data_IF_685920637687
#
_entry.id   IF_685920637687
#
_cell.length_a   1.000
_cell.length_b   1.000
_cell.length_c   1.000
_cell.angle_alpha   90.00
_cell.angle_beta   90.00
_cell.angle_gamma   90.00
#
_symmetry.space_group_name_H-M   'P 1'
#
loop_
_entity.id
_entity.type
_entity.pdbx_description
1 polymer ?
#
# COMPACT_ATOMS: atom_id res chain seq x y z
N UNK A 1 -22.83 24.87 -31.72
CA UNK A 1 -22.35 25.84 -30.56
C UNK A 1 -21.42 27.13 -31.52
N UNK A 2 -21.98 28.38 -31.09
CA UNK A 2 -20.85 29.51 -32.03
C UNK A 2 -19.59 29.42 -31.64
N UNK A 3 -18.73 29.62 -32.02
CA UNK A 3 -17.49 30.40 -32.25
C UNK A 3 -17.47 31.65 -31.89
N UNK A 4 -16.64 32.33 -30.79
CA UNK A 4 -16.33 33.35 -30.01
C UNK A 4 -15.21 33.52 -29.12
N UNK A 5 -14.46 34.81 -28.91
CA UNK A 5 -13.34 35.08 -28.36
C UNK A 5 -13.21 33.99 -27.12
N UNK A 6 -14.27 33.61 -26.60
CA UNK A 6 -14.17 32.63 -25.07
C UNK A 6 -14.30 31.22 -25.48
N UNK A 7 -14.16 30.72 -26.78
CA UNK A 7 -14.28 29.39 -27.00
C UNK A 7 -13.10 28.96 -28.21
N UNK A 8 -12.92 29.54 -29.07
CA UNK A 8 -12.04 29.74 -30.12
C UNK A 8 -10.74 28.76 -30.10
N UNK A 9 -10.17 28.81 -28.73
CA UNK A 9 -8.93 28.00 -28.76
C UNK A 9 -9.42 26.56 -28.52
N UNK A 10 -10.70 26.41 -28.31
CA UNK A 10 -11.59 24.95 -28.35
C UNK A 10 -11.45 24.40 -29.69
N UNK A 11 -12.55 25.27 -30.65
CA UNK A 11 -12.23 25.06 -32.22
C UNK A 11 -10.59 24.87 -32.46
N UNK A 12 -9.76 25.42 -32.35
CA UNK A 12 -8.53 25.08 -32.74
C UNK A 12 -7.98 23.73 -32.64
N UNK A 13 -8.33 23.54 -31.17
CA UNK A 13 -7.53 22.26 -31.31
C UNK A 13 -8.53 21.09 -31.91
N UNK A 14 -9.86 21.34 -31.61
CA UNK A 14 -10.80 20.20 -32.09
C UNK A 14 -10.64 20.58 -33.77
N UNK A 15 -9.99 21.54 -34.50
CA UNK A 15 -10.19 21.51 -36.30
C UNK A 15 -8.37 20.51 -35.99
N UNK A 16 -7.34 20.77 -35.52
CA UNK A 16 -6.00 20.06 -35.80
C UNK A 16 -6.06 18.37 -35.56
N UNK A 17 -7.14 18.24 -34.31
CA UNK A 17 -7.57 16.83 -34.07
C UNK A 17 -8.54 16.08 -35.12
N UNK A 18 -8.85 16.93 -36.22
CA UNK A 18 -9.91 16.70 -36.79
C UNK A 18 -11.70 16.13 -36.49
N UNK A 19 -11.83 16.46 -35.45
CA UNK A 19 -12.95 16.68 -34.81
C UNK A 19 -14.52 17.67 -35.45
N UNK A 20 -14.03 18.89 -35.88
CA UNK A 20 -15.05 19.32 -36.37
C UNK A 20 -15.56 18.91 -37.54
N UNK A 21 -17.20 19.32 -37.26
CA UNK A 21 -17.91 19.20 -38.47
C UNK A 21 -17.69 20.25 -39.85
N UNK A 22 -18.12 19.79 -41.04
CA UNK A 22 -17.66 20.64 -42.04
C UNK A 22 -18.30 22.10 -41.94
N UNK A 23 -19.67 22.35 -40.83
CA UNK A 23 -20.00 23.49 -40.78
C UNK A 23 -19.34 24.71 -39.67
N UNK A 24 -18.77 23.73 -38.41
CA UNK A 24 -18.12 24.06 -37.72
C UNK A 24 -16.66 24.65 -37.95
N UNK A 25 -15.95 24.58 -38.96
CA UNK A 25 -15.05 24.53 -40.10
C UNK A 25 -15.48 25.91 -40.95
N UNK A 26 -16.60 26.23 -41.50
CA UNK A 26 -16.97 27.10 -42.19
C UNK A 26 -16.99 28.40 -41.01
N UNK A 27 -18.00 28.13 -40.13
CA UNK A 27 -18.18 29.62 -39.06
C UNK A 27 -16.62 29.77 -38.26
N UNK A 28 -15.85 28.95 -38.16
CA UNK A 28 -13.90 29.17 -37.73
C UNK A 28 -13.86 29.88 -39.00
N UNK A 29 -13.66 29.38 -40.34
CA UNK A 29 -13.10 30.23 -41.58
C UNK A 29 -13.51 31.95 -41.43
N UNK A 30 -15.27 31.86 -41.34
CA UNK A 30 -15.49 33.26 -40.99
C UNK A 30 -14.77 33.97 -39.85
N UNK A 31 -14.80 33.04 -38.48
CA UNK A 31 -14.04 34.18 -37.49
C UNK A 31 -13.14 34.63 -37.50
N UNK A 32 -12.10 33.63 -38.56
CA UNK A 32 -10.64 33.97 -38.84
C UNK A 32 -10.28 35.20 -40.17
N UNK A 33 -11.36 35.47 -40.41
CA UNK A 33 -11.30 35.96 -41.64
C UNK A 33 -11.83 37.94 -40.57
N UNK A 34 -12.53 37.78 -39.76
CA UNK A 34 -12.99 38.90 -38.90
C UNK A 34 -11.64 39.30 -37.98
N UNK A 35 -10.99 38.17 -37.80
CA UNK A 35 -9.64 38.74 -36.97
C UNK A 35 -8.47 38.11 -37.01
N UNK A 36 -7.58 39.08 -38.28
CA UNK A 36 -6.47 38.09 -38.70
C UNK A 36 -5.51 38.10 -37.58
N UNK A 37 -5.41 39.12 -36.41
CA UNK A 37 -4.47 38.22 -35.47
C UNK A 37 -4.63 37.47 -34.93
N UNK A 38 -5.95 36.61 -34.51
CA UNK A 38 -5.91 35.15 -34.12
C UNK A 38 -6.23 34.12 -35.64
N UNK A 39 -5.61 34.59 -36.73
CA UNK A 39 -5.22 33.49 -37.87
C UNK A 39 -3.83 33.69 -37.77
N UNK A 40 -3.43 34.46 -37.25
CA UNK A 40 -1.51 34.37 -36.79
C UNK A 40 -1.64 32.99 -36.23
N UNK A 41 -2.01 33.42 -34.72
CA UNK A 41 -1.97 32.33 -33.83
C UNK A 41 -2.41 31.11 -34.40
N UNK A 42 -3.29 30.45 -34.90
CA UNK A 42 -4.05 29.45 -35.73
C UNK A 42 -2.80 29.10 -36.79
N UNK A 43 -2.11 29.92 -37.67
CA UNK A 43 -0.99 29.17 -38.10
C UNK A 43 0.17 28.96 -37.66
N UNK A 44 0.53 29.47 -36.80
CA UNK A 44 1.41 29.26 -35.80
C UNK A 44 1.37 27.92 -35.00
N UNK A 45 -0.01 27.10 -34.84
CA UNK A 45 0.17 25.86 -34.17
C UNK A 45 0.18 24.93 -35.09
N UNK A 46 0.07 25.14 -36.80
CA UNK A 46 0.28 23.86 -37.30
C UNK A 46 1.70 23.01 -37.71
N UNK A 47 2.39 23.64 -36.60
CA UNK A 47 4.36 23.45 -36.79
C UNK A 47 4.23 22.20 -35.69
N UNK A 48 3.46 21.59 -35.06
CA UNK A 48 3.70 21.02 -33.88
C UNK A 48 2.68 19.51 -34.44
N UNK A 49 3.29 19.14 -35.42
CA UNK A 49 2.90 17.39 -35.55
C UNK A 49 4.42 16.32 -35.43
N UNK A 50 3.84 15.31 -34.70
CA UNK A 50 5.06 14.36 -34.37
C UNK A 50 5.15 13.63 -35.62
N UNK A 51 5.64 13.30 -36.38
CA UNK A 51 6.15 12.14 -37.25
C UNK A 51 5.51 10.87 -36.46
N UNK A 52 4.40 10.54 -37.27
CA UNK A 52 3.78 9.03 -36.69
C UNK A 52 4.30 7.89 -37.67
N UNK A 53 5.64 7.63 -36.24
CA UNK A 53 6.10 6.12 -36.89
C UNK A 53 5.20 5.30 -36.52
N UNK A 54 5.23 4.29 -37.08
CA UNK A 54 4.49 3.07 -37.56
C UNK A 54 5.01 2.09 -36.68
N UNK A 55 5.08 1.79 -35.16
CA UNK A 55 5.82 1.21 -34.53
C UNK A 55 5.15 -0.02 -33.84
N UNK A 56 4.91 -0.82 -34.89
CA UNK A 56 4.73 -2.50 -34.98
C UNK A 56 5.26 -2.96 -33.66
N UNK A 57 4.96 -3.58 -32.72
CA UNK A 57 5.74 -4.54 -31.72
C UNK A 57 5.02 -5.81 -31.96
N UNK A 58 5.25 -7.01 -32.63
CA UNK A 58 5.10 -8.02 -33.35
C UNK A 58 4.73 -9.00 -32.19
N UNK A 59 5.23 -8.91 -31.09
CA UNK A 59 4.74 -10.09 -30.32
C UNK A 59 4.33 -9.58 -28.92
N UNK A 60 2.72 -9.18 -29.62
CA UNK A 60 1.91 -8.53 -28.41
C UNK A 60 1.68 -9.93 -27.12
N UNK A 61 1.28 -11.44 -28.18
CA UNK A 61 1.00 -12.12 -26.81
C UNK A 61 1.70 -12.38 -25.48
N UNK A 62 3.17 -11.96 -25.93
CA UNK A 62 3.79 -11.99 -24.61
C UNK A 62 3.78 -10.77 -23.63
N UNK A 63 2.79 -10.23 -23.78
CA UNK A 63 2.37 -8.98 -22.78
C UNK A 63 1.47 -9.56 -21.91
N UNK A 64 0.57 -10.37 -22.28
CA UNK A 64 0.18 -11.45 -21.28
C UNK A 64 0.46 -12.38 -20.33
N UNK A 65 0.35 -11.46 -19.21
CA UNK A 65 0.32 -12.44 -17.71
C UNK A 65 -0.18 -13.79 -17.64
N UNK A 66 1.33 -14.77 -17.51
CA UNK A 66 0.44 -15.83 -17.94
C UNK A 66 -0.67 -16.98 -16.51
N UNK A 67 -1.08 -17.53 -17.02
CA UNK A 67 -2.45 -17.83 -16.02
C UNK A 67 -1.86 -18.97 -15.03
N UNK A 68 -2.11 -18.50 -13.94
CA UNK A 68 -1.33 -19.34 -12.74
C UNK A 68 -2.48 -20.77 -12.48
N UNK A 69 -1.49 -21.97 -12.67
CA UNK A 69 -2.35 -22.91 -12.60
C UNK A 69 -2.25 -23.09 -10.84
N UNK A 70 -3.30 -23.14 -9.98
CA UNK A 70 -3.55 -23.61 -8.61
C UNK A 70 -3.25 -25.05 -8.34
N UNK A 71 -2.17 -25.07 -7.26
CA UNK A 71 -2.30 -26.85 -6.96
C UNK A 71 -1.88 -27.00 -5.75
N UNK A 72 -3.02 -27.92 -5.13
CA UNK A 72 -2.85 -28.30 -4.09
C UNK A 72 -3.09 -27.00 -2.68
N UNK A 73 -3.73 -26.40 -2.87
CA UNK A 73 -3.92 -24.83 -2.20
C UNK A 73 -3.45 -23.88 -2.68
N UNK A 74 -1.88 -24.23 -3.01
CA UNK A 74 -1.51 -22.91 -3.81
C UNK A 74 -2.06 -22.00 -4.65
N UNK A 75 -2.05 -20.75 -5.02
CA UNK A 75 -2.59 -19.64 -5.83
C UNK A 75 -2.07 -18.78 -5.95
N UNK A 76 -2.64 -18.12 -7.05
CA UNK A 76 -2.15 -16.53 -7.45
C UNK A 76 -1.92 -15.23 -6.36
N UNK A 77 -2.96 -15.84 -5.53
CA UNK A 77 -2.93 -15.04 -4.56
C UNK A 77 -2.09 -15.49 -2.87
N UNK A 78 -1.36 -16.55 -2.84
CA UNK A 78 -0.74 -16.88 -1.64
C UNK A 78 0.61 -17.43 -2.20
N UNK A 79 1.23 -17.60 -3.59
CA UNK A 79 2.23 -18.64 -4.02
C UNK A 79 3.01 -17.52 -3.48
N UNK A 80 3.09 -16.28 -3.20
CA UNK A 80 4.50 -15.31 -2.62
C UNK A 80 4.46 -16.06 -1.19
N UNK A 81 3.87 -15.85 -0.49
CA UNK A 81 3.69 -16.28 1.18
C UNK A 81 4.72 -17.68 0.89
N UNK A 82 3.90 -18.72 0.39
CA UNK A 82 4.55 -19.92 0.42
C UNK A 82 5.84 -20.22 -0.06
N UNK A 83 6.69 -19.03 -0.95
CA UNK A 83 8.07 -19.01 -1.25
C UNK A 83 8.73 -18.57 -0.14
N UNK A 84 8.21 -17.78 0.75
CA UNK A 84 9.11 -17.22 1.73
C UNK A 84 8.96 -17.80 3.01
N UNK A 85 7.88 -18.96 3.44
CA UNK A 85 7.93 -19.69 4.00
C UNK A 85 8.91 -20.99 3.76
N UNK A 86 9.02 -21.22 2.28
CA UNK A 86 10.23 -22.58 2.08
C UNK A 86 11.16 -21.81 2.43
N UNK A 87 11.96 -20.30 2.25
CA UNK A 87 13.12 -20.10 2.48
C UNK A 87 12.99 -19.90 3.93
N UNK A 88 12.81 -19.37 4.55
CA UNK A 88 12.41 -19.26 6.01
C UNK A 88 12.57 -20.82 6.88
N UNK A 89 12.19 -21.65 5.92
CA UNK A 89 12.16 -23.13 6.84
C UNK A 89 10.87 -23.70 7.09
N UNK A 90 10.09 -22.61 6.86
CA UNK A 90 8.34 -22.48 8.15
C UNK A 90 7.49 -23.89 7.65
N UNK A 91 8.19 -24.38 6.03
CA UNK A 91 7.43 -25.40 5.63
C UNK A 91 7.50 -26.77 5.60
N UNK A 92 6.36 -27.73 6.08
CA UNK A 92 6.31 -29.31 6.15
C UNK A 92 7.03 -29.97 5.20
N UNK A 93 7.20 -30.70 5.31
CA UNK A 93 7.70 -31.87 4.50
C UNK A 93 6.99 -32.09 2.84
N UNK A 94 5.72 -32.33 3.48
CA UNK A 94 4.21 -32.24 2.47
C UNK A 94 4.16 -31.00 2.07
N UNK A 95 4.10 -30.16 2.33
CA UNK A 95 3.81 -28.47 1.60
C UNK A 95 5.08 -28.08 0.65
N UNK A 96 6.49 -28.38 1.06
CA UNK A 96 7.33 -28.44 0.09
C UNK A 96 7.19 -29.27 -1.54
N UNK A 97 6.82 -30.58 -1.07
CA UNK A 97 6.44 -31.44 -2.48
C UNK A 97 5.41 -30.81 -3.40
N UNK A 98 4.53 -29.78 -2.53
CA UNK A 98 3.29 -29.52 -3.33
C UNK A 98 3.96 -28.07 -3.88
N UNK A 99 4.61 -27.76 -3.17
CA UNK A 99 5.38 -26.65 -3.82
C UNK A 99 6.16 -26.90 -4.95
N UNK A 100 7.19 -27.66 -5.31
CA UNK A 100 7.76 -28.67 -6.27
C UNK A 100 6.77 -28.45 -7.48
N UNK A 101 5.60 -29.28 -7.17
CA UNK A 101 5.11 -29.64 -8.12
C UNK A 101 4.14 -28.55 -8.71
N UNK A 102 3.92 -27.45 -8.14
CA UNK A 102 3.03 -26.13 -8.41
C UNK A 102 4.21 -25.24 -9.59
N UNK A 103 5.81 -25.18 -8.95
CA UNK A 103 6.45 -24.74 -9.53
C UNK A 103 6.91 -25.70 -10.96
N UNK A 104 6.59 -26.50 -10.89
CA UNK A 104 6.63 -27.86 -12.31
C UNK A 104 5.39 -27.37 -13.42
N UNK A 105 4.39 -27.29 -12.68
CA UNK A 105 3.45 -26.56 -13.40
C UNK A 105 3.28 -25.39 -14.22
N UNK A 106 3.85 -24.20 -12.89
CA UNK A 106 3.78 -22.79 -13.54
C UNK A 106 5.46 -22.35 -13.83
N UNK A 107 6.20 -23.16 -15.02
CA UNK A 107 7.88 -22.56 -15.18
C UNK A 107 8.55 -21.12 -15.28
N UNK A 108 7.20 -20.16 -15.29
CA UNK A 108 7.17 -18.80 -15.60
C UNK A 108 7.71 -17.86 -14.39
N UNK A 109 6.99 -18.84 -13.10
CA UNK A 109 7.24 -18.41 -11.69
C UNK A 109 8.37 -18.86 -11.18
N UNK A 110 9.31 -19.67 -11.87
CA UNK A 110 10.49 -19.99 -11.84
C UNK A 110 11.63 -18.92 -11.29
N UNK A 111 11.55 -18.13 -11.86
CA UNK A 111 12.64 -16.82 -11.53
C UNK A 111 12.03 -16.21 -10.76
N UNK A 112 11.06 -15.83 -10.28
CA UNK A 112 10.80 -15.38 -9.35
C UNK A 112 11.03 -16.07 -7.91
N UNK A 113 10.68 -17.49 -7.69
CA UNK A 113 11.10 -18.25 -6.90
C UNK A 113 12.09 -18.07 -6.14
N UNK A 114 13.25 -17.77 -7.57
CA UNK A 114 14.81 -17.99 -6.82
C UNK A 114 15.21 -16.36 -6.71
N UNK A 115 14.52 -15.72 -6.68
CA UNK A 115 14.55 -13.94 -6.49
C UNK A 115 14.69 -14.25 -4.81
N UNK A 116 13.62 -14.74 -4.52
CA UNK A 116 12.95 -15.00 -2.93
C UNK A 116 14.11 -15.44 -2.19
N UNK A 117 14.88 -16.43 -2.62
CA UNK A 117 16.63 -16.62 -2.10
C UNK A 117 17.01 -15.72 -1.49
N UNK A 118 17.18 -14.00 -1.80
CA UNK A 118 18.34 -13.23 -2.06
C UNK A 118 17.57 -12.19 -1.00
N UNK A 119 16.11 -12.54 -0.31
CA UNK A 119 15.40 -12.04 -0.02
C UNK A 119 15.14 -12.16 1.83
N UNK A 120 15.95 -12.97 1.88
CA UNK A 120 16.50 -13.80 3.22
C UNK A 120 17.65 -13.43 3.73
N UNK A 121 16.87 -12.92 4.94
CA UNK A 121 17.90 -11.75 5.95
C UNK A 121 19.04 -12.55 6.74
N UNK A 122 19.87 -12.68 6.64
CA UNK A 122 20.82 -13.54 8.18
C UNK A 122 20.57 -12.56 9.63
N UNK A 123 20.19 -13.36 10.23
CA UNK A 123 19.83 -12.84 11.85
C UNK A 123 21.26 -12.58 12.18
N UNK A 124 21.27 -11.00 12.35
CA UNK A 124 22.54 -10.11 13.04
C UNK A 124 22.22 -10.51 14.92
N UNK A 125 23.28 -11.10 15.65
CA UNK A 125 23.39 -11.70 16.60
C UNK A 125 23.93 -9.74 17.58
N UNK A 126 22.69 -8.93 17.30
CA UNK A 126 22.77 -7.38 18.18
C UNK A 126 23.03 -7.66 19.68
N UNK A 127 23.87 -8.41 20.51
CA UNK A 127 23.40 -8.18 21.71
C UNK A 127 23.52 -6.42 22.35
N UNK A 128 22.66 -6.27 23.20
CA UNK A 128 22.23 -4.78 24.10
C UNK A 128 23.51 -4.91 25.12
N UNK A 129 24.34 -4.06 25.39
CA UNK A 129 24.94 -4.35 26.32
C UNK A 129 24.35 -4.23 27.32
N UNK A 130 23.87 -3.14 27.69
CA UNK A 130 22.97 -2.35 29.05
C UNK A 130 21.64 -3.09 29.08
N UNK A 131 21.42 -4.23 29.50
CA UNK A 131 20.00 -4.70 29.66
C UNK A 131 19.16 -4.35 30.67
N UNK A 132 19.48 -3.76 32.28
CA UNK A 132 19.53 -2.73 33.58
C UNK A 132 18.78 -1.56 32.92
N UNK A 133 19.23 -0.81 31.87
CA UNK A 133 18.64 0.76 31.61
C UNK A 133 17.57 0.25 30.97
N UNK A 134 16.94 -0.94 30.67
CA UNK A 134 15.33 -1.30 29.79
C UNK A 134 14.23 -1.11 31.50
N UNK A 135 14.91 -1.33 32.34
CA UNK A 135 13.55 -2.06 33.50
C UNK A 135 13.45 -0.35 34.00
N UNK A 136 12.10 -0.11 33.87
CA UNK A 136 11.58 0.98 34.49
C UNK A 136 11.33 0.78 35.80
N UNK A 137 11.77 1.40 37.01
CA UNK A 137 11.40 1.04 38.74
C UNK A 137 10.08 1.76 38.56
N UNK A 138 8.88 0.86 38.90
CA UNK A 138 7.84 1.53 39.32
C UNK A 138 7.77 1.53 40.91
N UNK A 139 7.19 3.03 41.37
CA UNK A 139 7.27 2.86 42.85
C UNK A 139 5.82 2.52 42.84
N UNK A 140 5.70 1.14 43.50
CA UNK A 140 4.28 0.70 44.57
C UNK A 140 4.64 1.67 46.03
N UNK A 141 3.09 2.54 46.13
CA UNK A 141 3.30 3.46 47.37
C UNK A 141 3.06 2.42 48.66
N UNK A 142 3.43 2.19 49.87
CA UNK A 142 2.90 1.53 50.79
C UNK A 142 1.98 2.12 51.77
N UNK A 143 1.00 1.38 50.52
CA UNK A 143 -0.65 1.37 51.22
C UNK A 143 -1.33 0.78 52.47
N UNK A 144 -0.01 0.07 53.05
CA UNK A 144 -0.54 -0.81 54.62
C UNK A 144 -0.35 -0.38 55.45
N UNK A 145 0.12 0.78 55.74
CA UNK A 145 0.16 1.33 56.97
C UNK A 145 -1.19 1.91 57.58
N UNK A 146 -2.14 2.03 56.94
CA UNK A 146 -3.93 2.28 57.33
C UNK A 146 -4.05 0.50 57.96
N UNK A 147 -3.69 -0.39 57.65
CA UNK A 147 -4.15 -1.47 58.43
C UNK A 147 -3.67 -2.04 59.71
N UNK A 148 -2.70 -1.66 59.72
CA UNK A 148 -1.32 -1.41 61.14
C UNK A 148 -2.31 -0.43 62.07
N UNK A 149 -2.79 0.84 61.83
CA UNK A 149 -3.51 1.73 62.58
C UNK A 149 -4.50 1.47 63.13
N UNK A 150 -5.48 0.63 62.22
CA UNK A 150 -7.18 -0.07 62.53
C UNK A 150 -7.14 -0.53 63.30
N UNK A 151 -6.20 -1.89 63.24
CA UNK A 151 -5.76 -2.77 64.88
C UNK A 151 -5.89 -2.32 65.84
N UNK A 152 -4.78 -1.30 65.94
CA UNK A 152 -4.57 -1.04 67.23
C UNK A 152 -5.27 -0.15 68.01
N UNK A 153 -6.11 0.51 67.12
CA UNK A 153 -7.93 1.45 67.64
C UNK A 153 -8.79 0.29 68.18
N UNK A 154 -8.76 -1.24 66.90
CA UNK A 154 -10.10 -2.20 67.59
C UNK A 154 -9.26 -2.41 68.93
N UNK A 155 -7.62 -2.80 69.12
CA UNK A 155 -7.75 -3.43 70.21
C UNK A 155 -8.28 -2.31 71.31
N UNK A 156 -7.65 -1.16 70.92
CA UNK A 156 -8.07 -0.25 72.58
C UNK A 156 -9.49 0.21 72.49
N UNK A 157 -10.06 0.15 71.58
CA UNK A 157 -12.12 0.03 72.09
C UNK A 157 -12.25 -1.45 72.66
N UNK A 158 -11.53 -2.89 71.86
CA UNK A 158 -12.08 -3.93 72.63
C UNK A 158 -11.62 -3.56 74.14
N UNK A 159 -10.40 -3.03 74.49
CA UNK A 159 -9.97 -3.09 76.21
C UNK A 159 -10.73 -2.27 76.73
N UNK A 160 -11.46 -1.10 76.30
CA UNK A 160 -12.17 0.31 76.83
C UNK A 160 -13.58 -0.45 77.19
N UNK A 161 -14.07 -1.17 76.57
CA UNK A 161 -15.41 -2.02 76.27
C UNK A 161 -15.50 -3.42 77.47
N UNK A 162 -14.81 -3.82 77.75
CA UNK A 162 -13.87 -4.58 78.52
C UNK A 162 -14.31 -4.14 80.16
N UNK A 163 -13.26 -2.87 80.05
CA UNK A 163 -13.13 -2.49 81.72
C UNK A 163 -14.60 -2.04 81.95
N UNK A 164 -15.55 -1.34 80.65
CA UNK A 164 -16.31 -1.00 81.42
C UNK A 164 -17.64 -1.42 80.88
N UNK A 165 -17.84 -2.82 81.48
CA UNK A 165 -18.74 -3.97 81.71
C UNK A 165 -19.24 -3.77 82.98
N UNK A 166 -20.64 -3.09 83.17
CA UNK A 166 -21.39 -3.17 84.49
C UNK A 166 -21.66 -4.73 84.78
N UNK A 167 -21.04 -4.83 85.94
CA UNK A 167 -20.94 -6.69 86.84
C UNK A 167 -22.61 -6.69 87.25
N UNK A 168 -23.49 -7.88 87.13
CA UNK A 168 -24.75 -7.71 87.02
C UNK A 168 -24.53 -7.99 88.44
#
# INVERSE_FOLDING_TARGET
>A
MKINRNNYEIFFIDFYDGKLTNAQKLELDLFLEDHPILKLEFEEFENIKLDTSEITFSSKQTLKKPEIVAFNGIDEENYEETFIAFYENDLQADEKASLLSFLKANPHVEKEFQSHASLLLKKEDIVFEDKDSLKKKTYIGYYWYGAAAAILIFLALGFFLIQNRPTP
#
